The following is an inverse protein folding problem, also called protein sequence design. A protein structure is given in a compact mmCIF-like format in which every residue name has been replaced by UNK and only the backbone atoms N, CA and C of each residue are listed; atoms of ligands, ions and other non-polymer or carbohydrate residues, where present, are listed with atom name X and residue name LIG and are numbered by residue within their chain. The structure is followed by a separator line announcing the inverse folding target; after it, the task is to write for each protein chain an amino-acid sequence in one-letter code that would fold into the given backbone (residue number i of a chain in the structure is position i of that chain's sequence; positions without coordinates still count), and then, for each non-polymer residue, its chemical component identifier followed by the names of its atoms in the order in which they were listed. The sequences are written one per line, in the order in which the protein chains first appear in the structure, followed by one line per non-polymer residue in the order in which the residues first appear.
data_IF_699301066204
#
_entry.id   IF_699301066204
#
_cell.length_a   1.000
_cell.length_b   1.000
_cell.length_c   1.000
_cell.angle_alpha   90.00
_cell.angle_beta   90.00
_cell.angle_gamma   90.00
#
_symmetry.space_group_name_H-M   'P 1'
#
loop_
_entity.id
_entity.type
_entity.pdbx_description
1 polymer ?
#
# COMPACT_ATOMS: atom_id res chain seq x y z
N UNK A 1 -6.10 30.21 4.83
CA UNK A 1 -6.73 29.77 5.32
C UNK A 1 -6.30 28.26 5.51
N UNK A 2 -5.65 27.44 6.42
CA UNK A 2 -4.31 26.41 6.09
C UNK A 2 -5.60 25.51 5.40
N UNK A 3 -4.64 24.75 4.99
CA UNK A 3 -5.54 23.38 4.34
C UNK A 3 -6.10 22.79 5.13
N UNK A 4 -7.16 22.47 5.13
CA UNK A 4 -7.91 21.84 6.34
C UNK A 4 -7.90 20.02 5.77
N UNK A 5 -7.00 20.02 4.34
CA UNK A 5 -6.91 18.49 4.06
C UNK A 5 -6.25 17.97 4.39
N UNK A 6 -6.58 16.62 5.13
CA UNK A 6 -5.05 15.78 5.67
C UNK A 6 -3.71 15.76 4.22
N UNK A 7 -2.81 14.98 4.65
CA UNK A 7 -1.66 15.13 4.33
C UNK A 7 -2.32 13.73 2.99
N UNK A 8 -1.90 13.86 1.87
CA UNK A 8 -1.90 12.21 0.91
C UNK A 8 -0.59 11.30 1.16
N UNK A 9 -0.88 9.85 1.17
CA UNK A 9 -0.13 8.94 1.01
C UNK A 9 -0.07 7.80 -0.15
N UNK A 10 0.43 7.35 -0.76
CA UNK A 10 0.39 6.45 -1.76
C UNK A 10 0.72 5.40 -1.36
N UNK A 11 -0.14 4.54 -1.87
CA UNK A 11 -0.42 3.04 -1.70
C UNK A 11 0.20 1.97 -2.62
N UNK A 12 0.74 1.35 -1.96
CA UNK A 12 1.66 0.10 -3.00
C UNK A 12 0.51 -0.80 -2.25
N UNK A 13 0.42 -1.73 -3.48
CA UNK A 13 0.59 -3.70 -3.66
C UNK A 13 1.37 -4.50 -3.43
N UNK A 14 1.31 -5.33 -2.93
CA UNK A 14 2.01 -6.51 -3.03
C UNK A 14 1.27 -7.63 -3.22
N UNK A 15 1.46 -8.62 -3.57
CA UNK A 15 0.26 -10.21 -4.23
C UNK A 15 1.33 -11.11 -3.57
N UNK A 16 2.50 -10.92 -2.83
CA UNK A 16 3.28 -11.97 -2.20
C UNK A 16 4.55 -11.75 -1.62
N UNK A 17 5.27 -12.23 -0.94
CA UNK A 17 6.39 -11.81 -0.36
C UNK A 17 7.72 -12.19 -1.83
N UNK A 18 8.94 -11.22 -1.64
CA UNK A 18 10.09 -11.06 -2.67
C UNK A 18 8.66 -10.48 -4.34
N UNK A 19 7.44 -10.48 -4.56
CA UNK A 19 6.95 -9.92 -5.51
C UNK A 19 7.14 -8.26 -5.72
N UNK A 20 7.65 -7.82 -6.57
CA UNK A 20 7.47 -6.74 -6.87
C UNK A 20 6.52 -5.62 -6.59
N UNK A 21 6.57 -4.91 -5.52
CA UNK A 21 5.10 -3.88 -4.97
C UNK A 21 4.68 -2.75 -6.62
N UNK A 22 3.15 -3.06 -6.07
CA UNK A 22 2.77 -2.09 -7.90
C UNK A 22 1.96 -0.79 -6.73
N UNK A 23 1.85 0.13 -8.00
CA UNK A 23 0.86 2.31 -7.05
C UNK A 23 -0.54 1.25 -7.28
N UNK A 24 -1.15 1.16 -6.45
CA UNK A 24 -2.05 0.89 -6.15
C UNK A 24 -3.24 2.04 -6.56
N UNK A 25 -2.74 3.49 -5.58
CA UNK A 25 -3.24 4.45 -5.52
C UNK A 25 -2.95 5.23 -4.44
N UNK A 26 -4.06 6.85 -4.07
CA UNK A 26 -3.50 7.17 -2.82
C UNK A 26 -4.49 7.97 -2.00
N UNK A 27 -4.73 7.71 -0.54
CA UNK A 27 -5.54 8.13 0.65
C UNK A 27 -5.05 9.64 0.97
N UNK A 28 -6.14 9.91 1.94
CA UNK A 28 -5.67 10.94 2.94
C UNK A 28 -5.90 10.25 4.36
N UNK A 29 -4.63 10.82 4.90
CA UNK A 29 -4.83 10.31 6.48
C UNK A 29 -4.02 11.20 7.70
N UNK A 30 -4.47 11.21 8.73
CA UNK A 30 -3.39 12.17 9.32
C UNK A 30 -2.16 11.70 9.80
N UNK A 31 -2.45 10.07 9.72
CA UNK A 31 -0.64 9.31 9.77
C UNK A 31 -0.45 8.09 9.24
N UNK A 32 0.03 7.53 9.30
CA UNK A 32 0.49 6.11 8.13
C UNK A 32 -0.21 5.45 8.96
N UNK A 33 -0.37 4.87 9.86
CA UNK A 33 -1.41 3.83 10.67
C UNK A 33 -2.89 3.87 10.07
N UNK A 34 -3.07 4.61 10.50
CA UNK A 34 -4.82 5.18 9.56
C UNK A 34 -4.63 5.45 8.07
N UNK A 35 -3.54 5.78 7.11
CA UNK A 35 -3.45 5.45 5.75
C UNK A 35 -3.70 3.98 5.49
N UNK A 36 -2.97 3.01 6.34
CA UNK A 36 -3.17 1.69 6.10
C UNK A 36 -4.28 1.37 6.24
N UNK A 37 -5.31 1.46 6.98
CA UNK A 37 -6.23 1.42 7.16
C UNK A 37 -7.26 1.55 6.58
N UNK A 38 -7.26 2.57 5.90
CA UNK A 38 -7.99 3.50 4.87
C UNK A 38 -7.61 2.70 3.68
N UNK A 39 -6.30 2.12 3.17
CA UNK A 39 -6.03 1.88 2.15
C UNK A 39 -6.05 0.62 1.94
N UNK A 40 -6.24 -0.32 3.15
CA UNK A 40 -7.04 -1.45 3.51
C UNK A 40 -8.47 -1.27 2.74
N UNK A 41 -9.28 -0.80 3.40
CA UNK A 41 -10.67 -0.20 3.62
C UNK A 41 -11.49 -0.53 1.32
N UNK A 42 -10.13 0.08 0.69
CA UNK A 42 -10.41 0.81 -0.60
C UNK A 42 -9.94 -0.09 -1.27
N UNK A 43 -8.32 -0.83 -0.97
CA UNK A 43 -7.59 -1.70 -2.14
C UNK A 43 -8.07 -2.74 -1.78
N UNK A 44 -7.94 -3.25 -0.26
CA UNK A 44 -7.89 -4.88 -0.19
C UNK A 44 -9.67 -5.49 -0.40
N UNK A 45 -10.23 -5.11 -1.31
CA UNK A 45 -11.90 -5.89 -1.20
C UNK A 45 -11.99 -6.96 -1.92
N UNK A 46 -10.86 -7.75 -2.47
CA UNK A 46 -11.23 -9.03 -3.80
C UNK A 46 -10.35 -9.51 -4.03
N UNK A 47 -9.27 -8.90 -4.05
CA UNK A 47 -7.58 -10.01 -4.27
C UNK A 47 -6.91 -10.57 -3.01
N UNK A 48 -5.95 -11.67 -3.09
CA UNK A 48 -5.30 -12.00 -1.59
C UNK A 48 -4.19 -10.39 -1.96
N UNK A 49 -4.64 -9.58 -1.67
CA UNK A 49 -3.76 -8.78 -0.89
C UNK A 49 -2.93 -9.14 0.41
N UNK A 50 -1.57 -9.56 -0.05
CA UNK A 50 -0.95 -9.73 0.82
C UNK A 50 -0.03 -8.91 2.09
N UNK A 51 0.02 -7.89 1.12
CA UNK A 51 1.03 -6.83 2.03
C UNK A 51 0.73 -5.44 1.31
N UNK A 52 0.34 -4.52 2.31
CA UNK A 52 0.10 -2.58 1.66
C UNK A 52 1.20 -2.30 2.39
N UNK A 53 1.47 -1.59 1.66
CA UNK A 53 2.55 -0.65 1.90
C UNK A 53 1.69 1.05 1.72
N UNK A 54 2.65 2.07 2.00
CA UNK A 54 1.64 3.48 2.43
C UNK A 54 3.29 4.30 2.69
N UNK A 55 3.19 5.31 2.25
CA UNK A 55 4.51 6.73 2.07
C UNK A 55 3.66 7.55 1.67
N UNK A 56 4.21 8.57 2.81
CA UNK A 56 3.69 9.80 2.63
C UNK A 56 3.80 10.62 0.62
N UNK A 57 3.08 11.19 0.49
CA UNK A 57 3.90 11.69 -1.43
C UNK A 57 4.68 13.10 -0.94
N UNK A 58 4.83 13.45 -0.47
CA UNK A 58 6.01 14.28 0.45
C UNK A 58 7.82 13.64 0.30
N UNK A 59 7.48 12.29 0.54
CA UNK A 59 8.63 11.63 0.27
C UNK A 59 9.55 10.99 -0.50
N UNK A 60 8.50 11.34 -1.87
CA UNK A 60 8.53 10.61 -3.12
C UNK A 60 9.31 11.71 -4.12
N UNK A 61 10.56 11.12 -4.64
CA UNK A 61 11.43 11.82 -5.59
C UNK A 61 10.77 11.47 -7.13
N UNK A 62 10.02 12.15 -7.72
CA UNK A 62 9.73 11.48 -8.95
C UNK A 62 10.35 12.44 -9.90
N UNK A 63 10.76 11.67 -11.19
CA UNK A 63 11.01 12.45 -12.23
C UNK A 63 10.91 11.76 -13.76
N UNK A 64 10.29 12.44 -15.15
CA UNK A 64 10.02 12.11 -16.25
C UNK A 64 11.34 11.81 -16.77
N UNK A 65 11.72 10.58 -18.27
CA UNK A 65 12.42 10.56 -18.81
C UNK A 65 13.01 11.56 -19.19
N UNK A 66 12.39 12.82 -19.72
CA UNK A 66 12.53 14.28 -20.41
C UNK A 66 13.38 15.04 -19.09
N UNK A 67 13.11 15.23 -18.20
CA UNK A 67 13.65 15.88 -17.02
C UNK A 67 15.01 15.59 -16.88
N UNK A 68 14.88 13.53 -16.70
CA UNK A 68 16.28 13.35 -16.47
C UNK A 68 17.13 13.42 -17.51
N UNK A 69 17.09 13.00 -18.76
CA UNK A 69 17.62 13.58 -20.09
C UNK A 69 18.47 15.63 -20.00
N UNK A 70 17.30 16.05 -19.57
CA UNK A 70 17.82 17.57 -19.64
C UNK A 70 18.51 17.52 -18.66
N UNK A 71 18.32 17.09 -17.24
CA UNK A 71 19.26 17.39 -15.79
C UNK A 71 20.73 16.60 -16.41
N UNK A 72 20.80 15.69 -17.06
CA UNK A 72 22.39 15.07 -17.74
C UNK A 72 22.96 15.79 -18.48
N UNK A 73 22.17 16.64 -19.46
CA UNK A 73 22.65 17.61 -20.52
C UNK A 73 23.38 18.95 -19.79
N UNK A 74 22.60 19.34 -18.90
CA UNK A 74 23.21 20.50 -17.39
C UNK A 74 24.03 19.93 -16.94
N UNK A 75 24.56 18.62 -16.64
CA UNK A 75 25.45 18.45 -15.86
C UNK A 75 27.40 18.75 -16.81
N UNK A 76 26.83 18.19 -17.93
CA UNK A 76 27.91 18.34 -19.08
C UNK A 76 28.53 19.90 -19.32
N UNK A 77 27.24 20.79 -19.13
CA UNK A 77 27.76 22.78 -19.31
C UNK A 77 28.13 23.14 -18.54
N UNK A 78 28.39 22.28 -17.18
CA UNK A 78 28.85 22.97 -15.78
C UNK A 78 30.47 22.84 -15.63
N UNK A 79 31.39 23.74 -15.42
CA UNK A 79 32.45 23.65 -14.98
C UNK A 79 32.63 22.54 -13.84
N UNK A 80 33.34 21.69 -14.08
CA UNK A 80 33.87 20.47 -13.13
C UNK A 80 34.12 20.99 -11.75
N UNK A 81 33.67 21.57 -10.77
CA UNK A 81 33.83 21.33 -8.95
C UNK A 81 33.56 19.88 -8.88
N UNK A 82 34.52 19.12 -8.36
CA UNK A 82 34.75 17.95 -8.36
C UNK A 82 34.67 17.78 -7.05
N UNK A 83 33.15 18.32 -6.29
CA UNK A 83 33.39 17.55 -5.08
C UNK A 83 33.39 16.78 -4.52
N UNK A 84 34.22 15.59 -4.34
CA UNK A 84 34.43 14.57 -3.95
C UNK A 84 33.50 13.96 -2.58
N UNK A 85 32.72 14.07 -2.85
CA UNK A 85 31.90 12.80 -1.71
C UNK A 85 32.04 11.67 -1.85
N UNK A 86 33.31 11.35 -0.87
CA UNK A 86 33.25 10.22 -0.16
C UNK A 86 32.31 9.34 0.46
N UNK A 87 32.33 8.01 0.27
CA UNK A 87 31.25 7.15 -0.10
C UNK A 87 30.96 6.95 1.82
N UNK A 88 30.49 7.72 2.46
CA UNK A 88 29.87 7.20 4.07
C UNK A 88 29.14 6.07 4.30
N UNK A 89 29.64 5.23 5.13
CA UNK A 89 29.29 3.74 5.23
C UNK A 89 28.15 3.68 5.22
N UNK A 90 27.04 4.34 5.17
CA UNK A 90 25.83 4.54 6.01
C UNK A 90 24.92 5.01 4.65
N UNK A 91 24.77 4.87 3.48
CA UNK A 91 23.64 5.31 2.70
C UNK A 91 22.47 4.82 2.81
N UNK A 92 21.80 5.08 3.39
CA UNK A 92 20.33 4.43 3.50
C UNK A 92 19.50 4.02 1.97
N UNK A 93 18.89 3.11 1.98
CA UNK A 93 18.58 2.07 1.25
C UNK A 93 17.00 2.80 0.22
N UNK A 94 17.22 3.13 -1.16
CA UNK A 94 15.91 3.55 -1.32
C UNK A 94 15.07 2.74 -2.70
N UNK A 95 14.06 2.91 -2.72
CA UNK A 95 13.53 1.80 -3.43
C UNK A 95 13.20 2.51 -5.01
N UNK A 96 12.94 1.59 -5.83
CA UNK A 96 12.87 2.42 -7.45
C UNK A 96 11.59 1.81 -7.85
N UNK A 97 11.21 2.67 -8.23
CA UNK A 97 10.25 2.37 -9.30
C UNK A 97 9.83 2.63 -10.78
N UNK A 98 9.47 2.29 -11.77
CA UNK A 98 9.17 2.78 -13.14
C UNK A 98 7.91 2.59 -13.36
N UNK A 99 7.46 3.41 -14.43
CA UNK A 99 6.28 3.81 -14.99
C UNK A 99 6.62 3.34 -16.83
N UNK A 100 6.22 2.26 -17.24
CA UNK A 100 7.12 2.29 -18.91
C UNK A 100 6.00 2.64 -19.78
N UNK A 101 4.60 2.74 -19.20
CA UNK A 101 3.26 2.70 -20.58
C UNK A 101 2.69 4.01 -19.97
N UNK A 102 1.85 5.11 -20.67
CA UNK A 102 1.15 6.06 -20.33
C UNK A 102 0.15 5.34 -19.21
N UNK A 103 -0.79 4.70 -19.84
CA UNK A 103 -1.98 4.07 -18.48
C UNK A 103 -1.56 2.98 -17.64
N UNK A 104 0.14 2.68 -17.93
CA UNK A 104 0.64 1.31 -16.72
C UNK A 104 0.40 2.18 -15.58
N UNK A 105 0.78 1.06 -14.74
CA UNK A 105 0.83 1.38 -13.00
C UNK A 105 2.70 1.39 -12.98
N UNK A 106 2.95 2.33 -12.04
CA UNK A 106 4.58 2.16 -11.46
C UNK A 106 4.79 0.92 -11.08
N UNK A 107 5.52 0.61 -10.93
CA UNK A 107 6.14 -1.54 -10.50
C UNK A 107 7.67 -1.02 -10.11
N UNK A 108 7.66 -1.83 -8.88
CA UNK A 108 9.31 -1.82 -8.45
C UNK A 108 9.85 -2.45 -8.79
N UNK A 109 10.86 -1.86 -9.01
CA UNK A 109 12.27 -2.99 -9.95
C UNK A 109 13.25 -3.30 -9.28
N UNK A 110 13.55 -2.47 -8.16
CA UNK A 110 14.76 -2.92 -6.97
C UNK A 110 15.14 -2.03 -5.85
N UNK A 111 16.01 -1.65 -5.40
CA UNK A 111 16.81 -0.91 -4.46
C UNK A 111 18.09 -0.09 -5.15
N UNK A 112 18.27 0.60 -4.59
CA UNK A 112 19.72 1.47 -4.39
C UNK A 112 19.71 2.07 -3.21
N UNK A 113 21.45 1.89 -2.82
CA UNK A 113 21.68 3.07 -1.59
C UNK A 113 22.33 4.53 -2.03
N UNK A 114 21.34 5.19 -1.63
CA UNK A 114 22.36 6.88 -1.51
C UNK A 114 22.05 7.86 -0.79
N UNK A 115 22.54 8.63 -0.49
CA UNK A 115 22.70 9.23 0.82
C UNK A 115 21.72 10.61 0.61
N UNK A 116 21.29 11.12 -0.86
CA UNK A 116 20.18 11.69 -0.78
C UNK A 116 19.44 11.28 -2.22
N UNK A 117 18.16 12.20 -2.13
CA UNK A 117 17.01 11.11 -3.72
C UNK A 117 17.56 11.64 -4.98
N UNK A 118 18.40 12.54 -5.56
CA UNK A 118 18.80 13.22 -6.43
C UNK A 118 19.37 11.92 -7.23
N UNK A 119 20.73 11.76 -5.94
CA UNK A 119 21.83 10.71 -5.81
C UNK A 119 21.22 8.94 -6.39
N UNK A 120 20.37 8.72 -5.28
CA UNK A 120 19.05 7.86 -5.59
C UNK A 120 18.78 7.41 -7.26
N UNK A 121 18.07 8.28 -7.95
CA UNK A 121 17.65 8.78 -9.02
C UNK A 121 18.95 8.44 -10.54
N UNK A 122 20.08 9.08 -9.86
CA UNK A 122 20.82 8.95 -10.82
C UNK A 122 21.73 7.39 -11.06
N UNK A 123 21.68 6.98 -9.33
CA UNK A 123 22.32 5.56 -9.60
C UNK A 123 21.05 4.47 -10.15
N UNK A 124 19.45 4.79 -9.59
CA UNK A 124 18.65 3.87 -10.32
C UNK A 124 18.71 3.79 -11.70
N UNK A 125 18.65 4.84 -12.56
CA UNK A 125 19.02 4.82 -13.86
C UNK A 125 19.80 4.19 -14.22
N UNK A 126 21.48 4.72 -13.33
CA UNK A 126 22.75 3.43 -14.09
C UNK A 126 22.54 1.75 -13.73
N UNK A 127 22.01 1.67 -12.55
CA UNK A 127 21.55 0.10 -12.23
C UNK A 127 20.48 -0.48 -13.07
N UNK A 128 19.43 0.42 -13.03
CA UNK A 128 17.99 -0.35 -14.26
C UNK A 128 17.93 0.06 -15.36
N UNK A 129 19.13 0.17 -16.05
CA UNK A 129 18.50 1.06 -17.67
C UNK A 129 16.89 0.52 -18.40
N UNK A 130 16.19 1.16 -18.56
CA UNK A 130 15.01 0.66 -19.41
C UNK A 130 14.38 2.30 -20.18
N UNK A 131 14.34 1.79 -21.60
CA UNK A 131 14.48 2.39 -22.43
C UNK A 131 12.82 2.89 -22.62
N UNK A 132 12.42 1.86 -21.95
CA UNK A 132 10.88 2.46 -22.19
C UNK A 132 10.20 2.77 -21.02
N UNK A 133 11.28 3.10 -19.85
CA UNK A 133 10.57 4.00 -18.71
C UNK A 133 10.23 4.81 -19.00
N UNK A 134 9.14 5.79 -18.63
CA UNK A 134 8.78 7.12 -19.04
C UNK A 134 8.70 8.02 -18.05
N UNK A 135 8.82 7.48 -16.35
CA UNK A 135 8.53 7.76 -15.13
C UNK A 135 8.85 7.00 -14.37
N UNK A 136 10.38 7.41 -13.11
CA UNK A 136 10.99 7.37 -12.48
C UNK A 136 10.28 7.60 -11.12
N UNK A 137 10.30 6.95 -9.96
CA UNK A 137 10.30 7.53 -8.69
C UNK A 137 11.14 6.67 -7.93
N UNK A 138 11.61 7.68 -6.48
CA UNK A 138 12.88 6.65 -5.96
C UNK A 138 12.22 7.26 -4.45
N UNK A 139 12.26 6.13 -3.54
CA UNK A 139 11.04 6.81 -2.20
C UNK A 139 12.47 6.17 -1.22
N UNK A 140 12.71 6.98 0.00
CA UNK A 140 13.32 6.30 0.67
C UNK A 140 12.75 4.85 2.05
N UNK A 141 13.37 3.68 1.71
CA UNK A 141 12.77 2.56 2.49
C UNK A 141 12.42 3.08 3.83
N UNK A 142 12.93 3.96 4.55
CA UNK A 142 12.65 4.26 5.91
C UNK A 142 11.49 4.71 6.10
N UNK A 143 10.72 5.65 5.06
CA UNK A 143 9.88 6.34 4.97
C UNK A 143 8.25 5.26 4.64
N UNK A 144 8.43 4.36 4.80
CA UNK A 144 8.08 2.91 3.84
C UNK A 144 7.23 2.67 5.13
N UNK A 145 5.78 2.73 5.69
CA UNK A 145 4.88 1.84 6.30
C UNK A 145 4.20 0.27 6.11
N UNK A 146 4.78 -0.27 6.48
CA UNK A 146 4.28 -1.76 5.48
C UNK A 146 3.44 -2.44 6.91
N UNK A 147 2.19 -3.28 6.20
CA UNK A 147 1.27 -4.28 7.67
C UNK A 147 2.33 -5.22 7.46
N UNK A 148 2.35 -5.44 8.72
CA UNK A 148 2.89 -6.72 9.45
C UNK A 148 2.45 -7.96 8.80
N UNK A 149 3.20 -9.09 8.21
CA UNK A 149 2.60 -10.34 7.67
C UNK A 149 1.66 -11.04 9.23
N UNK A 150 1.77 -10.79 9.97
CA UNK A 150 1.60 -12.00 11.07
C UNK A 150 0.50 -11.15 11.53
N UNK A 151 0.06 -9.72 11.53
CA UNK A 151 -1.30 -8.93 11.58
C UNK A 151 -2.62 -9.40 9.76
N UNK A 152 -1.72 -10.53 8.91
CA UNK A 152 -2.56 -10.24 7.97
C UNK A 152 -4.10 -11.20 7.89
N UNK A 153 -4.15 -11.90 8.86
CA UNK A 153 -4.99 -12.82 8.89
C UNK A 153 -6.21 -12.00 9.49
N UNK A 154 -5.65 -10.65 10.50
CA UNK A 154 -6.75 -10.38 11.08
C UNK A 154 -7.42 -8.99 9.93
N UNK A 155 -6.20 -8.73 9.13
CA UNK A 155 -6.75 -7.17 8.54
C UNK A 155 -7.43 -8.05 6.79
N UNK A 156 -7.06 -9.17 6.84
CA UNK A 156 -7.65 -9.76 5.43
C UNK A 156 -8.64 -10.87 5.36
N UNK A 157 -8.61 -11.44 6.65
CA UNK A 157 -9.14 -12.40 6.36
C UNK A 157 -10.79 -12.28 7.05
N UNK A 158 -11.56 -13.21 6.23
CA UNK A 158 -12.89 -13.21 6.24
C UNK A 158 -13.33 -13.23 7.52
N UNK A 159 -14.31 -12.44 8.14
CA UNK A 159 -14.53 -13.22 9.85
C UNK A 159 -15.05 -14.20 9.55
N UNK A 160 -14.47 -15.02 10.69
CA UNK A 160 -15.16 -16.50 10.24
C UNK A 160 -16.34 -16.69 11.93
N UNK A 161 -16.25 -16.14 12.67
CA UNK A 161 -17.24 -15.95 13.87
C UNK A 161 -18.69 -15.12 13.48
N UNK A 162 -18.73 -14.27 12.68
CA UNK A 162 -19.42 -13.43 12.48
C UNK A 162 -20.80 -14.42 12.02
N UNK A 163 -21.43 -15.19 12.67
CA UNK A 163 -23.13 -16.02 11.77
C UNK A 163 -23.91 -14.44 11.53
N UNK A 164 -24.00 -14.63 10.15
CA UNK A 164 -25.51 -14.28 9.92
C UNK A 164 -26.49 -14.47 10.02
N UNK A 165 -27.39 -13.46 11.08
CA UNK A 165 -28.79 -13.64 11.16
C UNK A 165 -29.65 -14.00 10.44
N UNK A 166 -29.74 -15.38 9.39
CA UNK A 166 -30.43 -15.95 9.08
C UNK A 166 -31.58 -16.10 9.12
N UNK A 167 -32.74 -15.70 8.50
CA UNK A 167 -34.09 -15.94 8.88
C UNK A 167 -34.78 -17.41 9.95
N UNK A 168 -33.76 -18.55 9.08
CA UNK A 168 -33.55 -20.04 9.35
C UNK A 168 -33.35 -20.45 10.64
N UNK A 169 -32.73 -19.40 11.41
CA UNK A 169 -32.12 -19.56 12.89
C UNK A 169 -32.76 -19.03 13.86
N UNK A 170 -34.04 -18.15 13.28
CA UNK A 170 -35.32 -18.14 14.51
C UNK A 170 -35.77 -18.75 13.97
N UNK A 171 -36.25 -19.79 14.34
CA UNK A 171 -37.74 -20.81 14.41
C UNK A 171 -39.08 -20.12 15.28
N UNK A 172 -39.36 -19.32 15.05
CA UNK A 172 -40.08 -18.35 15.98
C UNK A 172 -41.34 -19.17 15.63
N UNK A 173 -41.60 -20.06 14.01
CA UNK A 173 -43.40 -20.16 14.34
C UNK A 173 -43.20 -21.83 14.56
N UNK A 174 -42.25 -22.54 14.44
CA UNK A 174 -41.74 -24.32 15.18
C UNK A 174 -41.65 -24.17 16.55
N UNK A 175 -40.73 -22.91 17.48
CA UNK A 175 -41.27 -22.75 19.13
C UNK A 175 -42.58 -21.91 19.51
N UNK A 176 -42.89 -21.62 18.58
CA UNK A 176 -44.43 -21.12 19.05
C UNK A 176 -45.47 -22.42 19.06
N UNK A 177 -45.39 -23.53 18.17
CA UNK A 177 -46.40 -24.62 17.84
C UNK A 177 -45.78 -25.58 19.08
N UNK A 178 -44.56 -25.71 19.40
CA UNK A 178 -43.81 -26.48 20.23
C UNK A 178 -44.45 -26.00 22.00
N UNK A 179 -44.55 -24.56 21.61
CA UNK A 179 -44.99 -23.94 23.31
C UNK A 179 -46.59 -24.24 23.41
N UNK A 180 -47.19 -24.18 22.20
CA UNK A 180 -48.66 -24.63 22.15
C UNK A 180 -49.24 -26.05 22.53
N UNK A 181 -48.04 -26.66 22.04
CA UNK A 181 -48.94 -27.57 22.25
C UNK A 181 -48.46 -28.37 23.40
N UNK A 182 -47.08 -27.96 23.95
CA UNK A 182 -46.66 -28.31 25.20
C UNK A 182 -47.59 -27.51 26.47
N UNK A 183 -48.46 -26.60 26.51
CA UNK A 183 -49.29 -25.93 27.21
C UNK A 183 -50.34 -26.89 27.63
N UNK A 184 -51.09 -27.47 25.89
CA UNK A 184 -51.88 -28.20 25.91
C UNK A 184 -51.89 -29.46 26.37
N UNK A 185 -50.97 -30.15 27.04
CA UNK A 185 -50.89 -30.93 27.15
C UNK A 185 -50.37 -31.19 28.94
N UNK A 186 -50.06 -29.78 29.67
CA UNK A 186 -50.11 -29.39 30.64
C UNK A 186 -51.43 -29.73 31.91
N UNK A 187 -52.75 -28.91 30.71
CA UNK A 187 -54.33 -28.37 31.11
C UNK A 187 -54.96 -30.46 31.18
N UNK A 188 -54.64 -31.05 31.33
CA UNK A 188 -55.25 -32.46 31.38
C UNK A 188 -55.05 -33.59 32.67
N UNK A 189 -53.59 -32.97 33.27
CA UNK A 189 -52.99 -34.03 34.51
C UNK A 189 -53.81 -33.61 35.63
N UNK A 190 -54.70 -32.55 36.01
CA UNK A 190 -55.07 -32.08 37.58
C UNK A 190 -56.01 -31.56 37.86
N UNK A 191 -57.14 -33.16 37.47
CA UNK A 191 -58.34 -32.98 37.85
C UNK A 191 -58.57 -34.81 38.29
#
# INVERSE_FOLDING_TARGET
MPDTQFPSYIVFDQSGEGKPAFYAGAVHAPDPEMALLNARDVFARRDEHVRLWVVRESQIYAKTAEELSESANQQANQPTNRSTNQPTPSSPPYLVFQKTIHRGTLVQVGEVNASDPAEAMTQATATYPNPKAIVWWVLPASAIHRTDPTENDALFGPAEDKHYRHSNFYPTVTLMREISLANEKLDWKDE
#
